data_IF_023305531804
#
_entry.id   IF_023305531804
#
_cell.length_a   1.000
_cell.length_b   1.000
_cell.length_c   1.000
_cell.angle_alpha   90.00
_cell.angle_beta   90.00
_cell.angle_gamma   90.00
#
_symmetry.space_group_name_H-M   'P 1'
#
loop_
_entity.id
_entity.type
_entity.pdbx_description
1 polymer ?
#
# COMPACT_ATOMS: atom_id res chain seq x y z
N UNK A 1 18.45 -42.92 -39.32
CA UNK A 1 19.89 -42.17 -38.74
C UNK A 1 19.27 -41.26 -38.25
N UNK A 2 19.63 -41.05 -36.61
CA UNK A 2 19.23 -39.81 -35.65
C UNK A 2 20.92 -39.15 -35.67
N UNK A 3 20.63 -37.97 -36.54
CA UNK A 3 21.11 -37.06 -36.48
C UNK A 3 21.58 -36.18 -35.07
N UNK A 4 22.89 -36.63 -34.88
CA UNK A 4 23.63 -36.19 -33.59
C UNK A 4 24.35 -34.84 -34.45
N UNK A 5 23.36 -33.74 -34.40
CA UNK A 5 24.05 -32.82 -34.41
C UNK A 5 24.66 -31.74 -33.02
N UNK A 6 25.89 -31.60 -33.27
CA UNK A 6 26.48 -30.63 -31.87
C UNK A 6 26.02 -29.64 -32.00
N UNK A 7 25.44 -28.75 -30.76
CA UNK A 7 24.89 -27.71 -29.81
C UNK A 7 25.57 -26.76 -30.79
N UNK A 8 25.24 -25.97 -32.47
CA UNK A 8 25.53 -24.56 -32.43
C UNK A 8 25.66 -24.82 -33.89
N UNK A 9 25.81 -26.34 -34.83
CA UNK A 9 26.03 -26.43 -36.17
C UNK A 9 24.99 -26.77 -37.09
N UNK A 10 25.07 -25.50 -38.17
CA UNK A 10 24.50 -24.96 -39.07
C UNK A 10 23.87 -26.13 -40.06
N UNK A 11 22.50 -26.53 -40.36
CA UNK A 11 22.01 -27.65 -41.33
C UNK A 11 22.81 -27.41 -42.74
N UNK A 12 23.96 -28.42 -42.93
CA UNK A 12 24.31 -28.41 -44.32
C UNK A 12 23.79 -29.33 -45.80
N UNK A 13 22.64 -29.73 -45.24
CA UNK A 13 22.18 -30.31 -46.32
C UNK A 13 20.33 -30.60 -46.14
N UNK A 14 19.39 -30.52 -47.32
CA UNK A 14 18.08 -30.38 -47.60
C UNK A 14 17.70 -31.16 -46.64
N UNK A 15 17.95 -32.27 -46.29
CA UNK A 15 17.37 -33.31 -45.44
C UNK A 15 17.26 -32.79 -43.97
N UNK A 16 18.71 -31.91 -43.63
CA UNK A 16 19.14 -31.09 -41.78
C UNK A 16 17.73 -30.10 -41.70
N UNK A 17 18.03 -29.29 -42.82
CA UNK A 17 16.88 -28.27 -43.20
C UNK A 17 15.89 -28.92 -43.08
N UNK A 18 14.89 -29.80 -43.79
CA UNK A 18 13.54 -30.29 -43.42
C UNK A 18 13.35 -31.04 -41.80
N UNK A 19 14.36 -31.48 -41.59
CA UNK A 19 14.11 -32.38 -40.18
C UNK A 19 14.30 -31.22 -39.06
N UNK A 20 15.11 -30.42 -39.34
CA UNK A 20 14.82 -29.23 -38.48
C UNK A 20 13.81 -28.03 -38.40
N UNK A 21 12.88 -27.96 -39.47
CA UNK A 21 11.51 -27.46 -39.22
C UNK A 21 10.64 -28.09 -38.96
N UNK A 22 10.56 -29.02 -39.20
CA UNK A 22 9.57 -30.21 -38.53
C UNK A 22 9.95 -30.50 -37.36
N UNK A 23 10.60 -30.37 -36.65
CA UNK A 23 11.42 -30.01 -34.96
C UNK A 23 10.58 -28.70 -34.66
N UNK A 24 10.86 -28.02 -35.18
CA UNK A 24 10.36 -26.65 -34.80
C UNK A 24 8.43 -26.24 -35.18
N UNK A 25 8.56 -27.04 -35.67
CA UNK A 25 7.36 -26.92 -36.03
C UNK A 25 6.02 -27.72 -35.14
N UNK A 26 7.16 -28.96 -34.64
CA UNK A 26 6.49 -29.61 -33.30
C UNK A 26 6.43 -29.17 -32.21
N UNK A 27 7.53 -28.37 -32.02
CA UNK A 27 7.63 -27.71 -30.56
C UNK A 27 6.43 -26.22 -30.45
N UNK A 28 6.42 -25.69 -31.76
CA UNK A 28 5.63 -24.70 -31.76
C UNK A 28 3.66 -25.31 -31.42
N UNK A 29 4.07 -26.42 -32.45
CA UNK A 29 2.72 -27.13 -31.95
C UNK A 29 2.06 -27.86 -30.52
N UNK A 30 3.20 -28.06 -29.70
CA UNK A 30 3.01 -28.72 -28.29
C UNK A 30 2.88 -27.64 -27.55
N UNK A 31 3.87 -26.71 -27.83
CA UNK A 31 3.49 -25.03 -26.87
C UNK A 31 2.10 -24.40 -27.66
N UNK A 32 1.64 -24.52 -28.43
CA UNK A 32 -0.31 -23.91 -28.42
C UNK A 32 -0.88 -25.07 -27.69
N UNK A 33 -0.57 -26.24 -27.70
CA UNK A 33 -1.29 -27.15 -27.06
C UNK A 33 -1.68 -27.17 -25.56
N UNK A 34 0.04 -26.77 -24.93
CA UNK A 34 -0.07 -26.76 -23.60
C UNK A 34 -0.53 -25.07 -23.18
N UNK A 35 -0.44 -24.27 -23.76
CA UNK A 35 -1.30 -23.00 -23.74
C UNK A 35 -2.31 -23.20 -23.94
N UNK A 36 -3.65 -23.98 -24.24
CA UNK A 36 -4.86 -24.19 -24.84
C UNK A 36 -5.09 -25.25 -22.88
N UNK A 37 -3.87 -26.00 -22.91
CA UNK A 37 -4.66 -26.94 -21.56
C UNK A 37 -4.49 -26.10 -20.26
N UNK A 38 -3.54 -24.50 -20.23
CA UNK A 38 -3.42 -23.73 -19.42
C UNK A 38 -4.69 -23.05 -18.91
N UNK A 39 -5.00 -22.48 -20.20
CA UNK A 39 -6.52 -21.94 -20.64
C UNK A 39 -7.68 -22.68 -19.83
N UNK A 40 -7.93 -23.78 -20.08
CA UNK A 40 -8.78 -25.06 -19.86
C UNK A 40 -8.84 -24.97 -18.37
N UNK A 41 -7.35 -25.18 -17.52
CA UNK A 41 -7.46 -25.39 -16.20
C UNK A 41 -7.36 -23.84 -15.33
N UNK A 42 -6.99 -23.09 -16.12
CA UNK A 42 -7.85 -21.70 -15.32
C UNK A 42 -9.69 -21.58 -15.24
N UNK A 43 -9.84 -22.22 -15.99
CA UNK A 43 -11.31 -22.16 -16.03
C UNK A 43 -11.81 -23.59 -15.00
N UNK A 44 -11.38 -24.36 -15.12
CA UNK A 44 -11.55 -25.16 -13.86
C UNK A 44 -11.19 -24.62 -12.28
N UNK A 45 -10.61 -23.47 -12.32
CA UNK A 45 -10.79 -22.68 -10.88
C UNK A 45 -9.32 -22.77 -10.08
N UNK A 46 -9.60 -22.37 -8.81
CA UNK A 46 -8.09 -22.02 -8.26
C UNK A 46 -7.34 -23.01 -7.86
N UNK A 47 -8.13 -24.47 -7.79
CA UNK A 47 -7.31 -25.99 -7.08
C UNK A 47 -6.30 -25.99 -8.72
N UNK A 48 -6.47 -25.63 -9.51
CA UNK A 48 -5.62 -25.59 -11.25
C UNK A 48 -4.78 -24.72 -11.49
N UNK A 49 -4.79 -23.67 -10.75
CA UNK A 49 -4.13 -22.73 -10.98
C UNK A 49 -2.35 -22.66 -11.25
N UNK A 50 -1.90 -23.58 -9.97
CA UNK A 50 -0.52 -24.28 -9.89
C UNK A 50 -0.44 -24.82 -10.74
N UNK A 51 -1.21 -26.35 -11.83
CA UNK A 51 -0.74 -27.08 -12.94
C UNK A 51 -1.04 -25.94 -14.12
N UNK A 52 -1.98 -24.87 -14.27
CA UNK A 52 -2.04 -24.15 -15.72
C UNK A 52 -0.86 -23.32 -15.44
N UNK A 53 0.17 -22.80 -14.25
CA UNK A 53 1.21 -21.88 -14.42
C UNK A 53 2.49 -22.99 -14.68
N UNK A 54 2.46 -24.14 -14.52
CA UNK A 54 3.00 -24.90 -14.60
C UNK A 54 2.91 -25.49 -16.57
N UNK A 55 1.51 -25.59 -17.15
CA UNK A 55 1.70 -25.71 -18.41
C UNK A 55 2.02 -24.38 -19.46
N UNK A 56 2.06 -23.36 -19.01
CA UNK A 56 2.06 -22.07 -19.49
C UNK A 56 4.20 -21.78 -19.62
N UNK A 57 4.32 -22.16 -18.21
CA UNK A 57 6.29 -21.94 -18.16
C UNK A 57 6.91 -23.32 -19.18
N UNK A 58 5.74 -24.30 -19.26
CA UNK A 58 6.27 -26.01 -20.26
C UNK A 58 6.56 -24.96 -21.69
N UNK A 59 5.29 -24.17 -22.06
CA UNK A 59 4.99 -23.50 -23.15
C UNK A 59 5.72 -22.27 -23.80
N UNK A 60 6.69 -21.78 -23.02
CA UNK A 60 7.33 -20.63 -23.12
C UNK A 60 8.62 -20.95 -23.05
N UNK A 61 9.18 -22.27 -22.19
CA UNK A 61 10.27 -23.29 -22.44
C UNK A 61 10.88 -23.31 -23.59
N UNK A 62 9.51 -24.17 -24.45
CA UNK A 62 9.52 -24.61 -25.77
C UNK A 62 10.23 -23.11 -27.16
N UNK A 63 10.46 -21.98 -26.37
CA UNK A 63 10.72 -20.62 -27.17
C UNK A 63 10.68 -21.32 -28.98
N UNK A 64 9.52 -21.55 -29.16
CA UNK A 64 9.35 -22.05 -30.60
C UNK A 64 8.10 -21.37 -31.22
N UNK A 65 7.71 -20.19 -29.98
CA UNK A 65 6.98 -19.21 -30.78
C UNK A 65 6.97 -17.72 -31.05
N UNK A 66 6.35 -16.95 -31.82
CA UNK A 66 6.27 -15.74 -32.25
C UNK A 66 6.55 -14.70 -30.92
N UNK A 67 7.27 -13.53 -30.50
CA UNK A 67 6.75 -12.81 -29.69
C UNK A 67 5.37 -12.20 -29.26
N UNK A 68 4.62 -12.14 -30.28
CA UNK A 68 3.14 -12.37 -29.91
C UNK A 68 2.76 -12.78 -29.14
N UNK A 69 2.67 -14.39 -29.70
CA UNK A 69 2.11 -15.36 -28.55
C UNK A 69 2.96 -16.07 -27.75
N UNK A 70 4.18 -15.37 -27.52
CA UNK A 70 4.81 -15.86 -26.17
C UNK A 70 4.66 -14.73 -25.32
N UNK A 71 4.29 -13.34 -25.80
CA UNK A 71 3.76 -12.28 -24.85
C UNK A 71 2.57 -12.69 -24.40
N UNK A 72 1.41 -13.58 -25.12
CA UNK A 72 0.21 -13.99 -24.43
C UNK A 72 0.46 -15.14 -23.52
N UNK A 73 1.54 -16.14 -23.66
CA UNK A 73 1.76 -16.45 -22.78
C UNK A 73 1.96 -16.20 -21.39
N UNK A 74 3.23 -15.27 -21.32
CA UNK A 74 3.56 -14.45 -20.05
C UNK A 74 2.02 -13.46 -19.49
N UNK A 75 1.89 -13.08 -20.86
CA UNK A 75 0.62 -12.89 -19.70
C UNK A 75 -0.74 -13.47 -18.77
N UNK A 76 -0.82 -14.22 -19.64
CA UNK A 76 -1.57 -15.49 -18.99
C UNK A 76 -1.62 -16.17 -17.91
N UNK A 77 -0.10 -16.22 -17.66
CA UNK A 77 0.69 -16.50 -16.61
C UNK A 77 0.84 -15.61 -15.40
N UNK A 78 1.05 -14.38 -15.95
CA UNK A 78 0.77 -13.02 -15.11
C UNK A 78 -0.90 -13.09 -14.17
N UNK A 79 -1.70 -13.26 -15.19
CA UNK A 79 -2.91 -13.76 -14.23
C UNK A 79 -3.36 -14.77 -13.55
N UNK A 80 -2.71 -15.30 -13.73
CA UNK A 80 -2.89 -16.60 -12.92
C UNK A 80 -1.74 -16.31 -11.49
N UNK A 81 -0.89 -15.93 -11.61
CA UNK A 81 -0.02 -15.35 -10.40
C UNK A 81 -0.91 -14.32 -9.37
N UNK A 82 -1.51 -13.15 -10.17
CA UNK A 82 -2.36 -12.30 -9.95
C UNK A 82 -3.76 -12.81 -9.08
N UNK A 83 -4.14 -13.90 -9.44
CA UNK A 83 -4.98 -14.70 -8.72
C UNK A 83 -4.78 -15.64 -7.57
N UNK A 84 -3.69 -15.91 -7.64
CA UNK A 84 -3.03 -16.88 -6.64
C UNK A 84 -2.29 -15.66 -5.67
N UNK A 85 -2.39 -14.68 -5.67
CA UNK A 85 -1.21 -13.34 -4.66
C UNK A 85 -0.45 -13.28 -5.03
N UNK A 86 0.58 -13.58 -6.14
CA UNK A 86 1.81 -13.71 -6.42
C UNK A 86 2.01 -12.59 -6.81
N UNK A 87 1.86 -11.20 -6.43
CA UNK A 87 1.91 -10.32 -7.25
C UNK A 87 3.47 -10.11 -7.91
N UNK A 88 4.61 -10.18 -7.18
CA UNK A 88 6.01 -9.72 -7.51
C UNK A 88 6.33 -10.84 -8.99
N UNK A 89 5.78 -11.77 -9.03
CA UNK A 89 5.83 -13.04 -10.08
C UNK A 89 5.27 -12.28 -11.21
N UNK A 90 3.96 -12.05 -10.69
CA UNK A 90 3.17 -11.51 -11.71
C UNK A 90 3.29 -10.31 -12.27
N UNK A 91 4.07 -8.99 -11.69
CA UNK A 91 4.31 -7.99 -12.03
C UNK A 91 5.68 -8.03 -13.32
N UNK A 92 6.58 -9.37 -13.07
CA UNK A 92 8.04 -9.73 -13.93
C UNK A 92 7.29 -10.51 -15.13
N UNK A 93 6.41 -11.50 -14.90
CA UNK A 93 5.83 -11.77 -16.10
C UNK A 93 4.97 -10.69 -17.09
N UNK A 94 4.16 -9.82 -16.72
CA UNK A 94 3.59 -8.56 -17.25
C UNK A 94 4.77 -7.59 -17.94
N UNK A 95 5.78 -7.25 -17.11
CA UNK A 95 6.65 -6.73 -17.75
C UNK A 95 7.20 -7.67 -19.02
N UNK A 96 7.84 -8.78 -18.62
CA UNK A 96 8.43 -9.66 -19.96
C UNK A 96 6.71 -9.71 -20.93
N UNK A 97 5.95 -9.54 -20.70
CA UNK A 97 4.90 -9.58 -21.98
C UNK A 97 5.27 -8.30 -22.66
N UNK A 98 5.24 -7.36 -21.78
CA UNK A 98 4.87 -5.87 -22.61
C UNK A 98 6.56 -5.88 -23.16
N UNK A 99 7.62 -6.07 -22.93
CA UNK A 99 8.64 -6.22 -23.60
C UNK A 99 8.64 -6.57 -25.02
N UNK A 100 8.27 -8.40 -24.56
CA UNK A 100 8.24 -8.57 -26.25
C UNK A 100 6.86 -8.24 -27.17
N UNK A 101 5.65 -7.37 -26.87
CA UNK A 101 4.58 -6.96 -27.42
C UNK A 101 4.15 -6.34 -26.77
N UNK A 102 4.84 -4.81 -27.04
CA UNK A 102 4.05 -3.33 -26.25
C UNK A 102 2.26 -3.06 -26.59
N UNK A 103 2.24 -3.71 -27.32
CA UNK A 103 0.39 -3.90 -27.89
C UNK A 103 -0.22 -4.61 -26.93
N UNK A 104 0.12 -5.50 -26.05
CA UNK A 104 -0.44 -5.88 -25.46
C UNK A 104 -1.32 -5.27 -24.06
N UNK A 105 -2.24 -4.84 -24.32
CA UNK A 105 -2.98 -3.98 -23.56
C UNK A 105 -3.32 -4.44 -22.46
N UNK A 106 -3.85 -6.51 -22.43
CA UNK A 106 -3.92 -7.24 -21.01
C UNK A 106 -2.70 -7.06 -19.70
N UNK A 107 -1.63 -7.23 -20.43
CA UNK A 107 -0.19 -7.01 -19.79
C UNK A 107 -0.26 -5.88 -18.95
N UNK A 108 -0.44 -4.50 -19.40
CA UNK A 108 -0.91 -3.35 -18.76
C UNK A 108 -1.21 -3.48 -17.57
N UNK A 109 -2.70 -4.35 -18.14
CA UNK A 109 -3.95 -4.04 -16.42
C UNK A 109 -3.69 -5.08 -15.98
N UNK A 110 -2.53 -6.36 -15.72
CA UNK A 110 -2.11 -7.43 -14.96
C UNK A 110 -0.86 -6.63 -14.40
N UNK A 111 -0.18 -5.58 -14.89
CA UNK A 111 0.84 -5.14 -13.98
C UNK A 111 0.51 -4.31 -13.30
N UNK A 112 -0.76 -3.01 -13.32
CA UNK A 112 -0.79 -2.40 -12.89
C UNK A 112 -1.82 -2.66 -11.80
N UNK A 113 -2.55 -4.18 -11.76
CA UNK A 113 -2.91 -4.78 -10.59
C UNK A 113 -1.90 -5.00 -9.50
N UNK A 114 -0.76 -5.53 -10.25
CA UNK A 114 -0.32 -6.06 -9.35
C UNK A 114 0.62 -5.05 -8.56
N UNK A 115 1.20 -3.83 -9.14
CA UNK A 115 1.60 -3.07 -8.62
C UNK A 115 0.53 -2.41 -7.41
N UNK A 116 -0.38 -2.06 -7.80
CA UNK A 116 -1.55 -1.30 -6.72
C UNK A 116 -1.05 -2.47 -5.54
N UNK A 117 -1.63 -3.72 -5.90
CA UNK A 117 -1.39 -5.05 -4.58
C UNK A 117 -0.71 -4.79 -4.08
N UNK A 118 0.92 -4.38 -4.50
CA UNK A 118 2.83 -4.28 -3.47
C UNK A 118 2.16 -2.79 -3.36
N UNK A 119 1.33 -1.99 -3.30
CA UNK A 119 1.28 -0.82 -2.60
C UNK A 119 2.20 0.33 -3.22
N UNK A 120 2.77 -0.28 -4.80
CA UNK A 120 3.52 0.65 -5.48
C UNK A 120 2.52 1.54 -6.51
N UNK A 121 2.10 2.71 -6.07
CA UNK A 121 1.05 3.30 -6.49
C UNK A 121 1.30 4.28 -7.73
N UNK A 122 3.04 4.81 -7.60
CA UNK A 122 3.26 5.75 -8.87
C UNK A 122 3.67 4.54 -9.90
N UNK A 123 4.07 3.51 -10.02
CA UNK A 123 4.11 2.76 -11.01
C UNK A 123 2.73 2.13 -11.35
N UNK A 124 1.84 1.72 -10.46
CA UNK A 124 0.65 1.10 -10.93
C UNK A 124 -0.31 2.17 -11.87
N UNK A 125 0.10 3.52 -11.89
CA UNK A 125 -0.63 4.88 -12.46
C UNK A 125 0.29 4.76 -14.01
N UNK A 126 1.43 4.71 -14.00
CA UNK A 126 2.32 4.61 -15.05
C UNK A 126 1.97 3.38 -16.08
N UNK A 127 1.61 2.37 -15.57
CA UNK A 127 1.36 1.05 -16.24
C UNK A 127 -0.19 1.54 -16.61
N UNK A 128 -1.15 2.21 -16.25
CA UNK A 128 -2.19 2.19 -16.19
C UNK A 128 -2.69 3.70 -17.52
N UNK A 129 -1.54 4.56 -17.83
CA UNK A 129 -1.38 5.57 -18.26
C UNK A 129 -0.52 4.90 -19.73
N UNK A 130 -0.10 4.43 -19.90
CA UNK A 130 0.62 3.48 -20.96
C UNK A 130 -0.48 2.36 -21.42
N UNK A 131 -0.97 1.55 -20.66
CA UNK A 131 -1.87 1.03 -21.28
C UNK A 131 -3.23 1.96 -21.92
N UNK A 132 -3.43 2.92 -21.60
CA UNK A 132 -4.57 3.33 -21.62
C UNK A 132 -4.22 4.43 -23.10
N UNK A 133 -3.04 4.63 -23.14
CA UNK A 133 -2.21 5.23 -24.32
C UNK A 133 -2.25 4.36 -25.73
N UNK A 134 -2.24 2.86 -25.32
CA UNK A 134 -2.74 1.89 -26.32
C UNK A 134 -3.95 1.23 -26.91
N UNK A 135 -4.78 1.74 -25.68
CA UNK A 135 -6.43 1.72 -25.90
C UNK A 135 -7.21 2.77 -25.21
N UNK A 136 -7.58 3.48 -25.53
CA UNK A 136 -8.04 4.81 -25.03
C UNK A 136 -9.65 4.62 -24.60
N UNK A 137 -10.15 3.19 -25.01
CA UNK A 137 -11.60 2.82 -24.94
C UNK A 137 -11.69 1.50 -23.58
N UNK A 138 -10.25 1.64 -22.96
CA UNK A 138 -10.66 0.46 -21.90
C UNK A 138 -11.10 1.25 -20.94
N UNK A 139 -12.13 0.65 -20.76
CA UNK A 139 -12.85 0.98 -19.49
C UNK A 139 -12.24 0.74 -18.28
N UNK A 140 -11.97 -0.45 -18.16
CA UNK A 140 -11.25 -1.31 -17.33
C UNK A 140 -10.13 -0.96 -16.34
N UNK A 141 -9.16 -0.44 -17.40
CA UNK A 141 -7.89 0.45 -16.87
C UNK A 141 -8.42 1.63 -16.61
N UNK A 142 -9.24 2.70 -17.15
CA UNK A 142 -9.81 3.86 -16.74
C UNK A 142 -10.40 4.00 -15.12
N UNK A 143 -11.24 2.43 -15.03
CA UNK A 143 -11.56 2.27 -13.79
C UNK A 143 -10.58 1.93 -12.44
N UNK A 144 -9.41 1.46 -13.10
CA UNK A 144 -8.17 1.09 -12.22
C UNK A 144 -7.31 2.36 -11.98
N UNK A 145 -7.03 2.94 -12.63
CA UNK A 145 -6.70 4.59 -12.43
C UNK A 145 -7.34 5.50 -11.66
N UNK A 146 -8.57 5.21 -11.79
CA UNK A 146 -9.49 6.49 -10.47
C UNK A 146 -9.51 5.71 -9.05
N UNK A 147 -9.01 4.09 -9.19
CA UNK A 147 -9.38 3.76 -7.84
C UNK A 147 -7.89 3.89 -7.55
N UNK A 148 -6.29 3.86 -8.60
CA UNK A 148 -5.07 4.40 -8.22
C UNK A 148 -4.97 5.80 -7.44
N UNK A 149 -5.63 6.77 -8.37
CA UNK A 149 -5.47 8.16 -7.96
C UNK A 149 -6.21 8.22 -6.47
N UNK A 150 -6.95 7.70 -6.47
CA UNK A 150 -7.87 8.09 -4.92
C UNK A 150 -6.82 7.40 -4.11
N UNK A 151 -6.36 6.46 -4.20
CA UNK A 151 -5.68 5.72 -2.89
C UNK A 151 -4.25 6.48 -2.63
N UNK A 152 -4.14 7.49 -4.19
CA UNK A 152 -2.60 7.74 -3.76
C UNK A 152 -3.08 9.40 -2.93
N UNK A 153 -4.31 9.97 -3.46
CA UNK A 153 -4.93 11.12 -2.71
C UNK A 153 -4.89 11.16 -1.23
N UNK A 154 -5.83 9.76 -0.65
CA UNK A 154 -5.74 9.15 0.90
C UNK A 154 -4.42 8.91 1.75
N UNK A 155 -3.35 8.54 0.59
CA UNK A 155 -1.93 8.56 1.68
C UNK A 155 -1.38 9.82 1.55
N UNK A 156 -1.68 10.66 0.64
CA UNK A 156 -0.40 11.93 0.71
C UNK A 156 -1.27 13.00 1.53
N UNK A 157 -2.80 13.13 2.05
CA UNK A 157 -3.77 13.52 3.04
C UNK A 157 -3.09 12.53 4.60
N UNK A 158 -3.04 11.49 4.34
CA UNK A 158 -2.60 10.81 5.70
C UNK A 158 -0.79 11.34 6.03
N UNK A 159 -0.12 11.35 5.27
CA UNK A 159 1.08 11.65 5.24
C UNK A 159 1.03 13.62 5.71
N UNK A 160 0.06 13.93 5.09
CA UNK A 160 0.41 15.41 5.28
C UNK A 160 -0.57 15.66 6.95
N UNK A 161 -1.23 14.75 7.77
CA UNK A 161 -1.80 14.93 8.62
C UNK A 161 -0.80 14.48 10.09
N UNK A 162 -0.03 13.23 9.37
CA UNK A 162 0.93 13.05 10.46
C UNK A 162 2.02 13.74 10.31
N UNK A 163 2.54 14.27 9.54
CA UNK A 163 3.08 15.49 9.17
C UNK A 163 3.00 16.46 10.34
N UNK A 164 1.67 17.06 10.13
CA UNK A 164 0.88 18.38 10.81
C UNK A 164 1.13 18.29 12.33
N UNK A 165 0.44 16.64 12.49
CA UNK A 165 0.32 16.42 14.09
C UNK A 165 2.02 16.42 14.57
N UNK A 166 3.12 15.59 14.09
CA UNK A 166 4.36 15.48 14.51
C UNK A 166 4.94 17.09 14.87
N UNK A 167 5.11 18.33 13.71
CA UNK A 167 5.26 19.60 13.91
C UNK A 167 4.36 19.97 15.30
N UNK A 168 3.28 19.60 15.51
CA UNK A 168 2.26 20.47 16.51
C UNK A 168 2.90 19.73 17.98
N UNK A 169 3.04 18.40 17.96
CA UNK A 169 3.62 18.23 19.01
C UNK A 169 5.56 18.58 19.72
N UNK A 170 6.05 18.53 18.47
CA UNK A 170 7.60 19.07 18.57
C UNK A 170 7.67 20.64 18.98
N UNK A 171 6.52 20.89 18.67
CA UNK A 171 6.38 22.67 19.17
C UNK A 171 6.01 22.60 20.66
N UNK A 172 5.29 21.84 20.99
CA UNK A 172 4.63 21.72 22.38
C UNK A 172 6.02 21.17 23.11
N UNK A 173 6.50 20.13 22.82
CA UNK A 173 7.77 19.39 23.35
C UNK A 173 8.79 20.75 23.62
N UNK A 174 9.52 21.26 22.67
CA UNK A 174 10.19 22.70 22.96
C UNK A 174 9.44 23.50 23.80
N UNK A 175 7.99 24.16 23.68
CA UNK A 175 7.87 24.90 24.61
C UNK A 175 8.01 24.15 26.10
N UNK A 176 7.70 22.99 26.24
CA UNK A 176 8.42 22.69 28.00
C UNK A 176 9.86 22.46 28.35
N UNK A 177 10.47 22.44 27.38
CA UNK A 177 11.82 22.32 27.67
C UNK A 177 12.01 23.62 28.08
N UNK A 178 11.67 24.52 27.48
CA UNK A 178 12.37 26.13 27.58
C UNK A 178 11.64 26.79 28.97
N UNK A 179 10.42 26.09 28.98
CA UNK A 179 10.15 26.32 30.46
C UNK A 179 10.58 25.08 31.96
N UNK A 180 11.14 24.68 30.94
CA UNK A 180 12.13 23.52 32.12
C UNK A 180 11.12 22.89 32.80
N UNK A 181 9.69 22.60 32.43
CA UNK A 181 8.99 21.96 33.07
C UNK A 181 9.17 19.99 33.15
N UNK A 182 8.64 19.41 34.10
CA UNK A 182 9.07 18.25 34.14
C UNK A 182 7.90 17.22 33.85
N UNK A 183 7.62 16.25 33.20
CA UNK A 183 6.53 16.01 32.75
C UNK A 183 6.59 14.64 33.69
N UNK A 184 5.61 14.53 34.58
CA UNK A 184 5.13 12.72 35.42
C UNK A 184 4.74 11.83 34.69
N UNK A 185 4.71 10.91 35.26
CA UNK A 185 3.67 9.56 34.54
C UNK A 185 2.39 10.17 34.33
N UNK A 186 1.82 9.96 33.74
CA UNK A 186 0.29 10.22 33.40
C UNK A 186 -0.82 9.52 34.48
N UNK A 187 -0.94 10.19 35.52
CA UNK A 187 -1.91 10.22 36.81
C UNK A 187 -3.36 10.11 36.07
N UNK A 188 -4.14 9.47 36.71
CA UNK A 188 -6.00 9.87 36.65
C UNK A 188 -6.45 9.75 35.63
N UNK A 189 -5.59 9.11 33.97
CA UNK A 189 -6.02 9.18 33.06
C UNK A 189 -7.35 8.55 32.88
N UNK A 190 -8.58 7.83 33.69
CA UNK A 190 -9.62 7.90 33.53
C UNK A 190 -10.51 8.77 33.51
N UNK A 191 -9.99 9.33 34.56
CA UNK A 191 -10.73 10.85 34.86
C UNK A 191 -10.35 11.78 33.84
N UNK A 192 -9.55 12.09 33.72
CA UNK A 192 -8.76 13.46 32.71
C UNK A 192 -9.09 12.79 30.75
N UNK A 193 -9.26 11.87 30.45
CA UNK A 193 -8.74 11.06 29.47
C UNK A 193 -7.46 11.22 28.98
N UNK A 194 -7.42 11.45 27.26
CA UNK A 194 -6.36 11.24 26.54
C UNK A 194 -5.99 12.71 25.96
N UNK A 195 -6.42 13.95 26.83
CA UNK A 195 -5.90 15.29 26.49
C UNK A 195 -4.38 15.65 27.11
N UNK A 196 -4.67 16.30 26.39
CA UNK A 196 -2.83 17.46 25.75
C UNK A 196 -2.66 18.45 25.89
N UNK A 197 -1.43 18.95 26.30
CA UNK A 197 -1.43 20.46 26.32
C UNK A 197 -1.73 20.68 24.73
N UNK A 198 -1.86 22.01 24.57
CA UNK A 198 -2.25 22.81 23.43
C UNK A 198 -1.03 23.72 23.76
N UNK A 199 -0.73 24.06 22.66
CA UNK A 199 0.13 25.83 22.41
C UNK A 199 -0.74 26.56 21.19
N UNK A 200 -0.47 27.73 21.89
CA UNK A 200 -1.42 28.92 21.41
C UNK A 200 -0.65 29.76 20.69
N UNK A 201 -1.89 30.41 19.46
CA UNK A 201 -0.51 31.52 18.38
C UNK A 201 0.64 32.27 19.20
N UNK A 202 0.45 32.63 20.49
CA UNK A 202 1.78 33.16 21.16
C UNK A 202 2.55 32.84 22.02
N UNK A 203 2.30 31.55 21.58
CA UNK A 203 3.42 30.63 22.58
C UNK A 203 2.74 29.99 24.14
N UNK A 204 2.01 30.55 23.92
CA UNK A 204 1.20 30.50 25.66
C UNK A 204 0.69 29.20 25.88
N UNK A 205 1.32 27.64 26.75
CA UNK A 205 0.74 26.75 26.90
C UNK A 205 -0.67 26.78 27.72
N UNK A 206 -1.97 26.05 26.98
CA UNK A 206 -2.84 25.71 28.05
C UNK A 206 -3.04 23.99 28.40
N UNK A 207 -3.38 23.98 29.67
CA UNK A 207 -2.69 22.93 30.63
C UNK A 207 -4.57 22.18 30.95
N UNK A 208 -4.56 20.50 30.54
CA UNK A 208 -6.25 20.09 31.02
C UNK A 208 -5.14 19.99 32.36
N UNK A 209 -5.78 20.44 33.62
CA UNK A 209 -5.99 20.33 34.75
C UNK A 209 -7.01 19.67 35.50
N UNK A 210 -6.82 18.67 36.46
CA UNK A 210 -7.49 17.96 36.91
C UNK A 210 -7.38 18.72 38.54
N UNK A 211 -8.45 19.26 39.42
CA UNK A 211 -8.77 19.76 40.51
C UNK A 211 -9.18 18.23 41.85
N UNK A 212 -8.59 18.24 42.39
CA UNK A 212 -8.80 17.03 43.66
C UNK A 212 -9.27 17.98 45.10
N UNK A 213 -10.71 17.73 45.29
CA UNK A 213 -11.11 17.90 46.97
C UNK A 213 -10.90 16.91 47.56
N UNK A 214 -9.86 16.54 48.09
CA UNK A 214 -9.78 15.22 49.28
C UNK A 214 -10.67 15.52 50.78
N UNK A 215 -11.05 16.37 50.87
CA UNK A 215 -12.13 16.80 52.14
C UNK A 215 -13.25 15.84 51.28
N UNK A 216 -13.62 16.44 50.43
CA UNK A 216 -15.09 15.87 49.60
C UNK A 216 -15.55 14.57 48.80
N UNK A 217 -14.12 14.47 48.82
CA UNK A 217 -13.78 12.90 47.73
C UNK A 217 -14.24 12.99 46.17
N UNK A 218 -14.04 14.50 46.10
CA UNK A 218 -14.82 15.01 44.73
C UNK A 218 -13.67 15.73 43.64
N UNK A 219 -13.78 15.69 42.70
CA UNK A 219 -13.13 16.83 41.31
C UNK A 219 -13.41 17.45 40.15
N UNK A 220 -12.74 18.48 40.31
CA UNK A 220 -12.96 18.78 38.74
C UNK A 220 -12.20 18.93 37.93
N UNK A 221 -12.37 19.17 36.09
CA UNK A 221 -11.77 18.98 35.23
C UNK A 221 -11.60 20.66 34.62
N UNK A 222 -10.18 20.78 34.28
CA UNK A 222 -10.67 21.93 33.38
C UNK A 222 -9.75 21.40 31.74
N UNK A 223 -10.36 21.88 30.95
CA UNK A 223 -10.44 21.22 30.07
C UNK A 223 -9.00 21.73 29.35
N UNK A 224 -9.18 23.27 28.90
CA UNK A 224 -8.43 24.30 28.81
C UNK A 224 -7.77 25.38 29.58
N UNK A 225 -6.66 25.15 30.25
CA UNK A 225 -6.35 26.39 31.51
C UNK A 225 -5.09 26.88 31.10
N UNK A 226 -5.35 28.49 30.72
CA UNK A 226 -3.88 28.95 29.99
C UNK A 226 -3.16 29.51 31.12
N UNK A 227 -1.46 28.92 30.93
CA UNK A 227 -0.60 29.06 32.23
C UNK A 227 -0.56 30.56 32.61
N UNK A 228 -0.75 31.43 31.95
CA UNK A 228 -0.91 32.63 32.69
C UNK A 228 -2.20 32.90 33.52
N UNK A 229 -3.13 32.26 33.60
CA UNK A 229 -3.99 32.40 34.24
C UNK A 229 -4.13 32.00 35.85
N UNK A 230 -4.50 33.13 36.77
CA UNK A 230 -4.40 32.87 38.08
C UNK A 230 -5.73 31.75 38.22
N UNK A 231 -5.38 30.53 39.46
CA UNK A 231 -6.38 29.43 39.65
C UNK A 231 -7.59 29.98 40.72
N UNK A 232 -7.41 31.18 41.30
CA UNK A 232 -8.57 32.18 41.98
C UNK A 232 -9.81 32.60 41.22
N UNK A 233 -9.23 32.97 39.60
CA UNK A 233 -10.26 33.01 38.51
C UNK A 233 -10.96 31.37 38.67
N UNK A 234 -10.77 30.28 38.46
CA UNK A 234 -11.59 29.66 38.35
C UNK A 234 -12.00 28.96 39.50
N UNK A 235 -11.38 29.06 40.44
CA UNK A 235 -11.94 29.02 42.07
C UNK A 235 -13.14 29.51 42.18
N UNK A 236 -12.82 31.10 41.56
CA UNK A 236 -14.19 31.91 41.71
C UNK A 236 -15.41 31.70 41.00
N UNK A 237 -15.68 31.13 39.98
CA UNK A 237 -16.65 30.22 39.33
C UNK A 237 -17.16 29.07 39.65
N UNK A 238 -16.55 27.86 40.21
CA UNK A 238 -16.42 27.14 41.07
C UNK A 238 -17.13 27.16 42.27
N UNK A 239 -16.81 28.55 42.93
CA UNK A 239 -17.38 28.90 44.78
C UNK A 239 -18.55 29.38 44.53
N UNK A 240 -18.74 30.13 43.40
CA UNK A 240 -20.13 30.80 43.00
C UNK A 240 -21.50 29.80 42.63
N UNK A 241 -21.03 28.00 42.45
CA UNK A 241 -21.96 27.20 42.17
C UNK A 241 -22.03 27.02 43.65
N UNK A 242 -20.87 26.56 44.64
CA UNK A 242 -20.98 25.79 46.47
C UNK A 242 -20.86 27.00 46.93
N UNK A 243 -22.29 27.80 47.10
CA UNK A 243 -22.22 28.62 48.54
C UNK A 243 -21.75 28.09 49.52
N UNK A 244 -20.63 28.36 50.37
CA UNK A 244 -19.99 28.20 51.92
C UNK A 244 -18.83 27.33 52.21
N UNK A 245 -18.28 26.94 51.47
CA UNK A 245 -17.50 26.07 51.77
C UNK A 245 -15.67 26.41 51.88
N UNK A 246 -15.36 26.80 52.65
CA UNK A 246 -13.96 27.01 53.11
C UNK A 246 -12.68 26.07 52.54
N UNK A 247 -12.72 26.06 50.84
CA UNK A 247 -11.84 25.20 49.92
C UNK A 247 -10.22 25.21 50.44
N UNK A 248 -10.10 24.48 51.42
CA UNK A 248 -8.58 24.01 51.57
C UNK A 248 -7.82 23.13 50.12
N UNK A 249 -7.40 24.27 49.43
CA UNK A 249 -6.85 23.77 47.95
C UNK A 249 -5.01 23.04 48.11
N UNK A 250 -5.16 21.71 47.55
CA UNK A 250 -3.87 20.71 47.63
C UNK A 250 -3.83 21.37 46.08
N UNK A 251 -2.85 21.93 45.85
CA UNK A 251 -2.48 22.29 44.08
C UNK A 251 -1.45 20.51 44.18
N UNK A 252 -1.56 19.71 43.75
CA UNK A 252 -0.59 18.70 43.23
C UNK A 252 0.02 18.84 41.58
N UNK A 253 0.92 19.50 41.89
CA UNK A 253 1.89 19.32 40.78
C UNK A 253 2.48 17.91 40.46
N UNK A 254 2.17 17.10 39.70
CA UNK A 254 3.01 15.88 39.87
C UNK A 254 4.46 16.03 38.93
N UNK A 255 5.41 15.92 39.78
CA UNK A 255 6.51 16.13 39.41
C UNK A 255 6.73 14.56 38.51
#
# INVERSE_FOLDING_TARGET
>A
MALWMETGSEPKTETEIADLEAISALKESTALELKEKGNELVKKGKKHYPEAIHCYSRAINQKALNDHDTSVLFSNRAHVNLLLGNYRLALSDSQDAIKLFPANVKAYYRAAKACLSLNLLAEAKSYCESGVGKDPNNEELKKLAKQIDLKKLEQEQREAQVSKALVEAKEIVSAIEDKRLKLGNAMYRELTGLRKPVLDKNGILHWPVLLLYAEFMSSDFIEDFCETDMFSAHLDIISILFYNLRIKLLIIFSM
#
